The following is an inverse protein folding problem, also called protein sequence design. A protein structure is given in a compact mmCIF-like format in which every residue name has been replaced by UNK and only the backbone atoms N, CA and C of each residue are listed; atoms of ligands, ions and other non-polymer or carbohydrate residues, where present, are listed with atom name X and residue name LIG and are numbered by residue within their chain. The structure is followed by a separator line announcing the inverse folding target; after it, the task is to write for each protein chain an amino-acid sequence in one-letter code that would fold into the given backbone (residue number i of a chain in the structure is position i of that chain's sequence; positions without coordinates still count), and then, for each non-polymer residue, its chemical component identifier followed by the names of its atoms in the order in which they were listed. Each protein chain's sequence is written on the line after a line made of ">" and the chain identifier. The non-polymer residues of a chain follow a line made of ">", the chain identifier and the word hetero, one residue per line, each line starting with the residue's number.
data_IF_477652102913
#
_entry.id   IF_477652102913
#
_cell.length_a   1.000
_cell.length_b   1.000
_cell.length_c   1.000
_cell.angle_alpha   90.00
_cell.angle_beta   90.00
_cell.angle_gamma   90.00
#
_symmetry.space_group_name_H-M   'P 1'
#
loop_
_entity.id
_entity.type
_entity.pdbx_description
1 polymer ?
#
# COMPACT_ATOMS: atom_id res chain seq x y z
N UNK A 1 19.83 21.21 -8.66
CA UNK A 1 18.65 20.39 -9.12
C UNK A 1 19.25 19.39 -7.10
N UNK A 2 17.60 19.92 -6.75
CA UNK A 2 18.00 19.12 -5.46
C UNK A 2 18.01 17.56 -5.58
N UNK A 3 18.56 16.76 -4.23
CA UNK A 3 18.86 15.42 -4.38
C UNK A 3 17.39 14.69 -4.51
N UNK A 4 17.38 13.47 -5.41
CA UNK A 4 15.88 12.85 -4.78
C UNK A 4 15.99 12.07 -3.92
N UNK A 5 14.70 11.80 -2.96
CA UNK A 5 14.62 11.18 -2.29
C UNK A 5 13.70 10.17 -2.41
N UNK A 6 13.52 8.66 -2.26
CA UNK A 6 12.57 7.86 -2.15
C UNK A 6 12.33 7.75 -0.73
N UNK A 7 11.08 8.36 -0.70
CA UNK A 7 10.24 7.94 0.60
C UNK A 7 9.41 6.78 0.82
N UNK A 8 9.93 5.71 1.36
CA UNK A 8 8.69 4.98 1.56
C UNK A 8 8.25 4.73 3.04
N UNK A 9 6.73 4.68 3.35
CA UNK A 9 5.75 5.49 4.21
C UNK A 9 4.98 3.94 4.95
N UNK A 10 5.29 3.36 5.92
CA UNK A 10 4.95 2.40 6.46
C UNK A 10 3.69 2.42 6.84
N UNK A 11 2.97 1.49 7.78
CA UNK A 11 1.71 1.33 7.94
C UNK A 11 1.65 2.02 9.17
N UNK A 12 2.26 2.55 10.06
CA UNK A 12 2.27 3.02 10.93
C UNK A 12 2.16 4.79 10.55
N UNK A 13 2.27 5.07 9.41
CA UNK A 13 1.49 6.56 8.78
C UNK A 13 0.60 6.12 7.67
N UNK A 14 -0.22 5.38 8.29
CA UNK A 14 -1.36 5.44 8.05
C UNK A 14 -2.39 4.94 8.44
N UNK A 15 -2.32 4.12 9.30
CA UNK A 15 -2.69 3.32 10.84
C UNK A 15 -1.78 3.38 11.86
N UNK A 16 -2.10 3.68 12.92
CA UNK A 16 -1.27 3.32 14.32
C UNK A 16 -2.01 2.67 15.28
N UNK A 17 -1.07 1.09 15.82
CA UNK A 17 -1.30 0.23 16.53
C UNK A 17 -2.48 0.62 17.33
N UNK A 18 -3.47 -0.38 17.28
CA UNK A 18 -4.37 0.00 18.33
C UNK A 18 -5.94 1.21 18.19
N UNK A 19 -5.81 1.93 16.95
CA UNK A 19 -6.43 2.69 16.37
C UNK A 19 -7.16 1.52 15.77
N UNK A 20 -8.68 2.49 15.55
CA UNK A 20 -9.39 1.67 14.62
C UNK A 20 -9.05 2.39 12.88
N UNK A 21 -9.53 1.31 12.18
CA UNK A 21 -8.92 1.41 10.61
C UNK A 21 -10.23 2.43 9.89
N UNK A 22 -10.12 3.45 10.82
CA UNK A 22 -11.19 4.26 9.99
C UNK A 22 -10.39 4.86 8.86
N UNK A 23 -11.52 6.07 8.18
CA UNK A 23 -10.82 6.70 7.07
C UNK A 23 -10.41 7.93 7.90
N UNK A 24 -11.11 8.49 9.11
CA UNK A 24 -10.89 9.54 9.74
C UNK A 24 -9.48 9.50 10.48
N UNK A 25 -9.38 8.04 10.94
CA UNK A 25 -7.90 7.95 11.67
C UNK A 25 -7.32 7.76 10.51
N UNK A 26 -7.13 7.01 9.42
CA UNK A 26 -6.00 7.46 8.44
C UNK A 26 -5.99 8.87 7.61
N UNK A 27 -6.51 9.68 7.48
CA UNK A 27 -6.77 10.97 7.23
C UNK A 27 -5.71 11.80 8.30
N UNK A 28 -5.98 11.50 9.65
CA UNK A 28 -5.77 12.35 10.78
C UNK A 28 -3.61 12.14 10.67
N UNK A 29 -3.58 10.60 10.89
CA UNK A 29 -2.31 10.35 10.65
C UNK A 29 -1.09 10.21 9.32
N UNK A 30 -1.98 10.40 8.23
CA UNK A 30 -1.46 10.90 7.06
C UNK A 30 -0.93 12.18 7.07
N UNK A 31 -1.99 13.47 7.48
CA UNK A 31 -2.01 14.55 7.55
C UNK A 31 -0.55 15.07 8.64
N UNK A 32 -0.72 14.86 9.69
CA UNK A 32 1.09 14.21 10.32
C UNK A 32 2.15 14.03 9.86
N UNK A 33 2.14 12.57 8.63
CA UNK A 33 2.97 12.80 8.00
C UNK A 33 3.04 13.54 7.06
N UNK A 34 2.10 13.99 6.19
CA UNK A 34 2.07 15.44 5.44
C UNK A 34 3.57 16.28 5.76
N UNK A 35 3.40 16.44 7.07
CA UNK A 35 4.00 17.52 7.95
C UNK A 35 5.47 17.41 7.38
N UNK A 36 5.83 16.32 8.02
CA UNK A 36 7.53 15.60 8.15
C UNK A 36 7.70 15.86 6.72
N UNK A 37 7.39 14.90 5.17
CA UNK A 37 7.34 15.16 4.09
C UNK A 37 7.53 16.32 3.38
N UNK A 38 6.78 17.44 3.55
CA UNK A 38 6.49 18.73 3.00
C UNK A 38 7.81 19.47 3.63
N UNK A 39 8.33 19.46 5.04
CA UNK A 39 9.55 19.83 5.61
C UNK A 39 10.96 19.26 4.60
N UNK A 40 10.59 18.24 4.30
CA UNK A 40 12.17 17.68 3.23
C UNK A 40 11.70 18.14 2.26
N UNK A 41 10.85 18.80 1.78
CA UNK A 41 11.06 19.76 0.47
C UNK A 41 11.89 20.41 0.37
N UNK A 42 12.78 21.25 1.30
CA UNK A 42 13.70 21.73 1.35
C UNK A 42 14.94 21.55 0.37
N UNK A 43 15.35 20.26 0.77
CA UNK A 43 16.26 19.67 0.70
C UNK A 43 16.62 19.18 -0.60
N UNK A 44 15.14 18.13 -0.42
CA UNK A 44 14.60 16.88 -1.66
C UNK A 44 13.81 17.21 -2.79
N UNK A 45 14.05 16.65 -3.87
CA UNK A 45 12.72 15.94 -4.42
C UNK A 45 11.97 15.01 -3.97
N UNK A 46 10.95 14.63 -3.97
CA UNK A 46 10.85 13.82 -3.55
C UNK A 46 9.95 12.71 -4.24
N UNK A 47 9.85 11.07 -4.37
CA UNK A 47 9.13 10.04 -4.83
C UNK A 47 8.61 9.08 -3.25
N UNK A 48 7.23 9.45 -3.35
CA UNK A 48 6.45 8.81 -2.13
C UNK A 48 6.31 7.35 -2.44
N UNK A 49 6.45 6.23 -1.69
CA UNK A 49 5.61 4.89 -1.90
C UNK A 49 4.83 4.41 -0.61
N UNK A 50 4.67 3.72 -0.50
CA UNK A 50 3.21 3.40 0.65
C UNK A 50 3.17 1.80 1.20
N UNK A 51 3.03 1.40 1.91
CA UNK A 51 2.62 -0.20 2.25
C UNK A 51 1.32 0.05 2.27
N UNK A 52 0.13 -1.40 1.89
CA UNK A 52 -0.62 -1.52 2.28
C UNK A 52 -1.30 -2.82 2.68
N UNK A 53 -0.88 -3.20 3.45
CA UNK A 53 -1.18 -4.86 3.98
C UNK A 53 -2.41 -4.73 4.94
N UNK A 54 -2.54 -3.86 5.75
CA UNK A 54 -3.64 -3.70 6.21
C UNK A 54 -4.80 -3.32 5.48
N UNK A 55 -4.82 -2.42 4.60
CA UNK A 55 -5.88 -1.72 3.93
C UNK A 55 -6.50 -3.04 2.53
N UNK A 56 -5.32 -3.34 2.38
CA UNK A 56 -5.48 -4.82 1.42
C UNK A 56 -6.42 -5.83 1.93
N UNK A 57 -6.00 -6.24 3.08
CA UNK A 57 -6.67 -6.75 3.97
C UNK A 57 -7.73 -6.84 4.22
N UNK A 58 -8.18 -5.53 4.55
CA UNK A 58 -9.66 -4.83 4.89
C UNK A 58 -10.40 -5.39 3.66
N UNK A 59 -10.03 -5.08 2.63
CA UNK A 59 -10.76 -5.10 1.15
C UNK A 59 -11.39 -6.68 1.19
N UNK A 60 -10.07 -7.77 1.38
CA UNK A 60 -10.26 -9.13 0.83
C UNK A 60 -11.36 -9.48 1.79
N UNK A 61 -11.58 -9.17 2.98
CA UNK A 61 -12.36 -9.76 4.22
C UNK A 61 -13.91 -8.92 3.37
N UNK A 62 -13.81 -7.33 3.46
CA UNK A 62 -15.41 -6.90 2.54
C UNK A 62 -16.03 -7.53 1.54
N UNK A 63 -15.20 -7.90 0.52
CA UNK A 63 -15.41 -8.94 -0.29
C UNK A 63 -15.61 -10.59 0.24
N UNK A 64 -14.76 -10.94 0.60
CA UNK A 64 -15.28 -12.26 1.45
C UNK A 64 -16.76 -12.18 1.65
N UNK A 65 -16.98 -11.13 2.67
CA UNK A 65 -18.47 -11.03 3.37
C UNK A 65 -19.11 -11.48 2.76
N UNK A 66 -19.46 -10.26 1.46
CA UNK A 66 -20.27 -9.81 0.64
C UNK A 66 -20.04 -10.94 -1.16
N UNK A 67 -19.41 -11.94 -0.47
CA UNK A 67 -19.14 -12.91 -2.13
C UNK A 67 -20.29 -13.76 -2.59
N UNK A 68 -21.74 -13.82 -2.05
CA UNK A 68 -22.61 -14.45 -2.25
C UNK A 68 -23.58 -13.37 -2.83
N UNK A 69 -22.96 -11.97 -3.13
CA UNK A 69 -23.82 -10.97 -3.56
C UNK A 69 -23.28 -10.38 -5.23
N UNK A 70 -21.57 -10.10 -4.36
CA UNK A 70 -21.28 -9.63 -5.27
C UNK A 70 -19.76 -10.23 -5.30
N UNK A 71 -19.29 -10.73 -6.38
CA UNK A 71 -17.98 -11.64 -6.65
C UNK A 71 -16.71 -10.91 -6.32
N UNK A 72 -15.71 -11.78 -5.15
CA UNK A 72 -14.64 -11.34 -4.72
C UNK A 72 -13.54 -10.61 -5.98
N UNK A 73 -13.05 -9.65 -6.16
CA UNK A 73 -11.67 -9.91 -7.03
C UNK A 73 -10.26 -10.15 -6.44
N UNK A 74 -9.55 -10.54 -7.91
CA UNK A 74 -8.06 -10.98 -7.37
C UNK A 74 -7.52 -10.14 -6.77
N UNK A 75 -6.24 -10.40 -6.16
CA UNK A 75 -5.91 -9.85 -5.27
C UNK A 75 -4.76 -8.53 -5.86
N UNK A 76 -4.47 -8.65 -7.21
CA UNK A 76 -3.65 -7.78 -7.93
C UNK A 76 -4.91 -6.49 -7.88
N UNK A 77 -6.06 -6.57 -8.43
CA UNK A 77 -7.04 -5.83 -8.99
C UNK A 77 -6.93 -5.06 -7.22
N UNK A 78 -7.06 -5.93 -5.89
CA UNK A 78 -7.48 -5.10 -4.55
C UNK A 78 -6.17 -4.66 -4.81
N UNK A 79 -4.69 -4.71 -4.53
CA UNK A 79 -3.67 -4.29 -4.65
C UNK A 79 -4.06 -2.74 -5.36
N UNK A 80 -4.34 -2.72 -6.41
CA UNK A 80 -4.88 -1.13 -7.41
C UNK A 80 -5.63 -0.79 -6.46
N UNK A 81 -6.84 -1.02 -5.97
CA UNK A 81 -7.80 -0.64 -5.38
C UNK A 81 -6.86 0.26 -4.47
N UNK A 82 -5.85 -0.40 -3.94
CA UNK A 82 -5.80 0.29 -2.77
C UNK A 82 -4.40 1.30 -2.89
N UNK A 83 -4.12 1.27 -3.80
CA UNK A 83 -3.23 2.28 -4.41
C UNK A 83 -4.12 3.52 -5.28
N UNK A 84 -5.11 3.32 -5.62
CA UNK A 84 -6.20 4.31 -5.73
C UNK A 84 -6.58 4.93 -3.99
N UNK A 85 -6.94 4.20 -3.28
CA UNK A 85 -7.22 4.74 -2.27
C UNK A 85 -6.68 5.65 -1.16
N UNK A 86 -5.15 4.69 -1.06
CA UNK A 86 -4.20 5.48 -0.03
C UNK A 86 -3.50 6.33 -1.20
N UNK A 87 -3.21 6.34 -2.29
CA UNK A 87 -2.69 7.79 -3.57
C UNK A 87 -3.18 8.69 -3.27
N UNK A 88 -4.91 8.49 -2.84
CA UNK A 88 -5.75 9.59 -2.91
C UNK A 88 -5.92 10.42 -1.74
N UNK A 89 -5.46 9.92 -0.49
CA UNK A 89 -5.05 10.16 1.07
C UNK A 89 -4.25 11.05 1.33
N UNK A 90 -3.19 10.26 0.88
CA UNK A 90 -2.30 11.02 0.91
C UNK A 90 -1.59 12.47 -0.16
N UNK A 91 -2.18 12.28 -1.16
CA UNK A 91 -2.15 13.38 -2.25
C UNK A 91 -2.51 14.81 -1.33
N UNK A 92 -4.17 14.44 -1.09
CA UNK A 92 -4.97 14.82 -0.08
C UNK A 92 -4.11 15.53 0.44
N UNK A 93 -4.16 15.11 1.86
CA UNK A 93 -3.20 15.61 3.41
C UNK A 93 -2.22 16.58 2.83
N UNK A 94 -1.42 15.99 1.94
CA UNK A 94 -0.37 16.32 1.47
C UNK A 94 -0.36 17.68 0.50
N UNK A 95 -1.23 17.91 -0.02
CA UNK A 95 -1.96 19.61 -1.04
C UNK A 95 -2.50 20.11 0.26
N UNK A 96 -2.80 19.78 1.28
CA UNK A 96 -3.31 20.94 2.36
C UNK A 96 -2.11 21.15 3.09
N UNK A 97 -1.04 20.51 3.17
CA UNK A 97 -0.05 20.45 3.96
C UNK A 97 0.76 21.60 3.35
N UNK A 98 0.53 21.86 1.92
CA UNK A 98 1.73 22.75 0.71
C UNK A 98 1.29 23.76 0.78
N UNK A 99 -0.18 23.75 0.81
CA UNK A 99 -1.28 25.33 0.80
C UNK A 99 -1.18 25.80 1.98
N UNK A 100 -0.42 25.41 3.40
CA UNK A 100 -1.08 25.52 4.51
C UNK A 100 0.68 26.35 4.24
N UNK A 101 1.88 25.94 3.94
CA UNK A 101 3.13 26.84 3.59
C UNK A 101 3.42 27.81 2.49
N UNK A 102 1.87 27.49 1.91
CA UNK A 102 2.32 28.78 0.47
C UNK A 102 3.09 28.21 -0.56
N UNK A 103 3.05 26.77 -0.58
CA UNK A 103 4.02 25.71 -1.25
C UNK A 103 3.30 25.85 -2.73
N UNK A 104 4.13 25.83 -4.13
CA UNK A 104 3.22 25.59 -5.14
C UNK A 104 3.74 24.45 -5.76
N UNK A 105 3.61 23.38 -6.03
CA UNK A 105 3.72 21.95 -6.42
C UNK A 105 3.20 21.13 -6.51
N UNK A 106 2.65 20.47 -7.87
CA UNK A 106 1.86 19.59 -8.32
C UNK A 106 1.83 18.42 -7.77
N UNK A 107 0.97 17.32 -7.58
CA UNK A 107 1.03 16.03 -6.90
C UNK A 107 0.28 15.00 -7.82
N UNK A 108 1.44 13.96 -7.97
CA UNK A 108 0.20 13.21 -8.90
C UNK A 108 0.38 11.40 -8.47
N UNK A 109 -0.44 10.61 -7.93
CA UNK A 109 -0.57 9.73 -7.57
C UNK A 109 -0.43 8.59 -8.71
N UNK A 110 0.38 7.84 -8.94
CA UNK A 110 0.40 6.96 -10.10
C UNK A 110 0.34 5.33 -10.40
N UNK A 111 -0.83 4.78 -10.45
CA UNK A 111 -0.98 3.30 -10.95
C UNK A 111 0.07 2.67 -11.69
N UNK A 112 0.76 1.67 -10.13
CA UNK A 112 2.01 1.32 -10.13
C UNK A 112 1.99 -0.29 -10.66
N UNK A 113 2.59 -0.34 -11.81
CA UNK A 113 2.64 -2.32 -11.97
C UNK A 113 4.40 -2.37 -11.93
N UNK A 114 4.08 -3.64 -11.56
CA UNK A 114 6.01 -4.13 -10.98
C UNK A 114 6.24 -5.22 -11.83
N UNK A 115 7.15 -5.69 -12.50
CA UNK A 115 7.12 -7.00 -13.17
C UNK A 115 7.90 -7.71 -11.96
N UNK A 116 7.45 -9.24 -12.21
CA UNK A 116 7.89 -10.40 -11.57
C UNK A 116 8.04 -11.59 -11.91
N UNK A 117 9.32 -12.50 -11.67
CA UNK A 117 9.79 -13.49 -12.30
C UNK A 117 8.35 -14.30 -11.90
N UNK A 118 7.47 -14.94 -13.31
CA UNK A 118 6.50 -16.44 -12.91
C UNK A 118 7.13 -17.11 -12.21
N UNK A 119 8.70 -17.66 -12.35
CA UNK A 119 8.85 -18.93 -11.58
C UNK A 119 9.78 -18.03 -9.90
N UNK A 120 9.15 -17.02 -9.82
CA UNK A 120 9.57 -16.94 -8.66
C UNK A 120 9.59 -17.63 -7.02
N UNK A 121 10.25 -18.30 -6.83
CA UNK A 121 10.17 -19.34 -5.30
C UNK A 121 9.24 -19.14 -4.55
N UNK A 122 8.70 -17.45 -4.45
CA UNK A 122 7.89 -16.76 -3.54
C UNK A 122 6.32 -16.99 -4.13
N UNK A 123 6.02 -17.34 -5.13
CA UNK A 123 4.99 -18.06 -5.24
C UNK A 123 4.61 -19.51 -5.17
N UNK A 124 5.69 -20.68 -4.53
CA UNK A 124 5.58 -21.88 -4.33
C UNK A 124 5.44 -21.33 -2.56
N UNK A 125 6.18 -20.33 -1.96
CA UNK A 125 6.70 -19.86 -0.63
C UNK A 125 5.27 -18.96 0.08
N UNK A 126 4.00 -19.04 -0.06
CA UNK A 126 3.98 -17.53 0.48
C UNK A 126 4.25 -17.05 1.98
N UNK A 127 4.28 -15.61 2.10
CA UNK A 127 4.75 -15.73 3.12
C UNK A 127 4.46 -13.92 4.03
N UNK A 128 3.87 -13.05 2.84
CA UNK A 128 3.38 -11.88 3.01
C UNK A 128 1.96 -11.58 3.81
N UNK A 129 2.16 -11.54 5.13
CA UNK A 129 0.60 -11.46 5.75
C UNK A 129 0.02 -10.49 5.66
N UNK A 130 -1.99 -10.96 4.82
CA UNK A 130 -2.17 -10.13 4.14
C UNK A 130 -3.75 -10.16 5.44
N UNK A 131 -4.33 -9.35 5.43
CA UNK A 131 -5.62 -9.54 6.58
C UNK A 131 -5.77 -9.32 7.95
N UNK A 132 -6.48 -9.63 8.67
CA UNK A 132 -6.59 -9.19 10.63
C UNK A 132 -6.57 -10.82 10.62
N UNK A 133 -6.36 -11.00 11.90
CA UNK A 133 -5.51 -12.07 12.80
C UNK A 133 -7.06 -13.06 13.05
N UNK A 134 -6.61 -14.14 13.21
CA UNK A 134 -7.62 -15.47 13.25
C UNK A 134 -7.32 -15.96 14.26
N UNK A 135 -8.36 -16.69 15.11
CA UNK A 135 -7.76 -17.98 15.95
C UNK A 135 -7.13 -19.20 15.04
N UNK A 136 -6.59 -20.10 15.46
CA UNK A 136 -6.07 -21.43 15.16
C UNK A 136 -7.15 -22.22 14.62
N UNK A 137 -8.25 -22.07 15.19
CA UNK A 137 -9.89 -23.19 14.35
C UNK A 137 -10.16 -22.06 13.37
N UNK A 138 -10.09 -21.14 13.36
CA UNK A 138 -10.70 -20.36 11.88
C UNK A 138 -9.44 -20.77 10.95
N UNK A 139 -8.21 -20.54 11.22
CA UNK A 139 -7.70 -20.64 10.52
C UNK A 139 -7.62 -21.92 9.54
N UNK A 140 -7.97 -23.14 10.49
CA UNK A 140 -7.95 -24.79 9.99
C UNK A 140 -9.14 -24.78 9.08
N UNK A 141 -9.89 -24.05 9.64
CA UNK A 141 -11.49 -23.77 8.63
C UNK A 141 -11.12 -23.24 7.30
N UNK A 142 -10.49 -21.99 7.31
CA UNK A 142 -10.08 -21.62 6.28
C UNK A 142 -9.50 -22.32 5.25
N UNK A 143 -8.20 -22.54 5.58
CA UNK A 143 -7.82 -23.80 4.88
C UNK A 143 -8.30 -24.47 4.23
N UNK A 144 -8.98 -25.32 4.71
CA UNK A 144 -9.66 -26.46 4.60
C UNK A 144 -11.10 -26.35 3.21
N UNK A 145 -11.75 -24.84 3.44
CA UNK A 145 -12.58 -24.48 2.61
C UNK A 145 -12.10 -23.46 1.75
N UNK A 146 -10.95 -22.64 1.59
CA UNK A 146 -10.49 -21.92 0.53
C UNK A 146 -9.23 -22.31 0.24
N UNK A 147 -8.29 -23.44 0.48
CA UNK A 147 -7.28 -23.38 0.42
C UNK A 147 -6.15 -22.24 0.69
N UNK A 148 -6.57 -21.18 1.71
CA UNK A 148 -5.88 -20.52 2.34
C UNK A 148 -4.69 -20.86 2.56
N UNK A 149 -3.62 -20.11 2.57
CA UNK A 149 -2.34 -20.45 2.81
C UNK A 149 -2.13 -19.59 4.15
N UNK A 150 -2.18 -20.21 5.42
CA UNK A 150 -2.30 -19.47 6.81
C UNK A 150 -1.12 -20.01 7.29
N UNK A 151 -0.18 -18.91 8.30
CA UNK A 151 0.69 -18.57 8.91
C UNK A 151 0.56 -17.97 10.57
N UNK A 152 0.88 -18.80 11.28
CA UNK A 152 1.09 -18.28 12.82
C UNK A 152 1.94 -17.05 12.74
N UNK A 153 1.45 -15.80 13.30
CA UNK A 153 2.54 -14.41 13.63
C UNK A 153 2.94 -14.33 15.26
N UNK A 154 3.58 -15.07 15.49
CA UNK A 154 4.46 -14.58 16.75
C UNK A 154 3.49 -13.99 18.07
N UNK A 155 2.75 -15.35 18.24
CA UNK A 155 1.93 -15.58 19.36
C UNK A 155 0.44 -14.57 19.10
N UNK A 156 0.25 -13.40 18.16
CA UNK A 156 -0.39 -12.90 18.04
C UNK A 156 -1.91 -13.34 17.10
N UNK A 157 -2.06 -14.60 16.80
CA UNK A 157 -3.03 -15.29 16.09
C UNK A 157 -2.25 -15.57 14.54
N UNK A 158 -3.02 -16.16 13.95
CA UNK A 158 -2.88 -16.74 12.36
C UNK A 158 -3.52 -15.62 11.60
N UNK A 159 -2.44 -15.26 10.46
CA UNK A 159 -2.99 -14.98 8.98
C UNK A 159 -2.69 -15.21 8.04
N UNK A 160 -3.62 -14.68 6.94
CA UNK A 160 -3.73 -15.24 5.26
C UNK A 160 -2.36 -14.98 5.17
N UNK A 161 -1.26 -15.85 3.97
CA UNK A 161 -0.02 -15.52 3.42
C UNK A 161 -0.24 -15.33 1.77
N UNK A 162 0.07 -14.63 1.65
CA UNK A 162 0.02 -14.67 0.00
C UNK A 162 1.54 -14.77 -0.83
N UNK A 163 2.08 -15.27 -2.33
CA UNK A 163 2.92 -14.72 -2.53
C UNK A 163 3.85 -13.44 -2.49
N UNK A 164 4.89 -13.12 -2.43
CA UNK A 164 5.57 -12.16 -2.02
C UNK A 164 6.86 -12.38 -3.35
N UNK A 165 6.76 -12.23 -4.36
CA UNK A 165 8.14 -12.36 -5.38
C UNK A 165 9.01 -10.75 -5.23
N UNK A 166 10.08 -11.38 -5.58
CA UNK A 166 10.67 -10.40 -5.62
C UNK A 166 10.61 -9.64 -6.66
N UNK A 167 10.64 -8.01 -7.26
CA UNK A 167 10.69 -6.89 -7.76
C UNK A 167 11.82 -6.91 -8.68
N UNK A 168 11.33 -7.17 -9.97
CA UNK A 168 12.45 -7.05 -11.16
C UNK A 168 12.25 -5.64 -12.08
N UNK A 169 11.34 -5.01 -12.43
CA UNK A 169 11.22 -3.53 -13.01
C UNK A 169 9.88 -3.01 -12.49
N UNK A 170 9.95 -1.64 -12.82
CA UNK A 170 8.72 -0.94 -12.75
C UNK A 170 8.10 -0.36 -14.05
N UNK A 171 7.08 -0.83 -14.19
CA UNK A 171 6.64 -0.67 -16.07
C UNK A 171 6.65 0.72 -15.61
N UNK A 172 5.99 1.77 -15.03
CA UNK A 172 5.43 3.18 -15.46
C UNK A 172 6.61 3.97 -14.78
N UNK A 173 7.77 3.54 -14.82
CA UNK A 173 9.33 4.17 -14.27
C UNK A 173 10.08 5.46 -15.51
N UNK A 174 9.41 5.27 -16.37
CA UNK A 174 9.49 6.41 -17.08
C UNK A 174 9.00 7.24 -17.34
N UNK A 175 7.04 7.00 -16.66
CA UNK A 175 6.09 7.82 -16.96
C UNK A 175 6.84 8.93 -14.88
N UNK A 176 6.76 8.13 -14.05
CA UNK A 176 7.37 8.61 -12.74
C UNK A 176 8.56 9.62 -12.68
N UNK A 177 9.76 8.84 -13.37
CA UNK A 177 10.73 10.00 -14.09
C UNK A 177 10.55 11.41 -14.46
N UNK A 178 9.71 11.09 -15.52
CA UNK A 178 9.16 12.41 -15.98
C UNK A 178 8.61 13.22 -15.47
N UNK A 179 7.79 13.07 -14.80
CA UNK A 179 6.98 13.66 -13.47
C UNK A 179 7.69 14.13 -12.48
N UNK A 180 8.80 13.53 -12.22
CA UNK A 180 9.94 13.55 -11.23
C UNK A 180 10.68 14.93 -11.92
N UNK A 181 11.30 14.92 -13.00
CA UNK A 181 11.81 15.80 -14.05
C UNK A 181 11.32 17.09 -13.89
N UNK A 182 9.57 17.11 -13.91
CA UNK A 182 8.76 18.30 -13.74
C UNK A 182 8.39 18.76 -12.31
N UNK A 183 8.87 18.36 -11.59
CA UNK A 183 9.50 19.11 -10.10
C UNK A 183 7.71 19.15 -9.69
N UNK A 184 7.58 17.89 -9.85
CA UNK A 184 5.89 16.77 -9.43
C UNK A 184 6.76 15.89 -8.42
N UNK A 185 5.35 16.02 -6.85
CA UNK A 185 5.56 14.99 -6.03
C UNK A 185 4.57 13.95 -6.65
N UNK A 186 5.65 12.94 -6.58
CA UNK A 186 4.59 11.73 -7.17
C UNK A 186 4.53 10.49 -6.02
N UNK A 187 3.78 10.11 -5.94
CA UNK A 187 3.40 9.06 -5.48
C UNK A 187 2.90 7.86 -6.23
N UNK A 188 4.08 6.83 -6.10
CA UNK A 188 4.50 5.52 -6.70
C UNK A 188 4.52 4.44 -5.87
N UNK A 189 4.48 3.22 -6.60
CA UNK A 189 4.69 1.90 -6.31
C UNK A 189 3.71 1.50 -5.20
N UNK A 190 2.77 2.08 -4.61
CA UNK A 190 1.77 1.77 -3.59
C UNK A 190 1.60 0.19 -3.13
N UNK A 191 1.55 -0.46 -2.16
CA UNK A 191 1.49 -1.56 -1.70
C UNK A 191 2.95 -2.77 -2.03
N UNK A 192 3.71 -1.99 -2.67
CA UNK A 192 4.97 -2.43 -3.43
C UNK A 192 4.69 -2.35 -4.58
N UNK A 193 3.54 -1.82 -5.12
CA UNK A 193 3.41 -2.02 -6.88
C UNK A 193 2.37 -3.34 -7.15
N UNK A 194 1.54 -3.51 -8.11
CA UNK A 194 0.91 -4.63 -8.71
C UNK A 194 1.41 -5.57 -9.74
N UNK A 195 1.55 -6.63 -8.77
CA UNK A 195 2.20 -7.69 -9.59
C UNK A 195 1.96 -8.06 -11.16
N UNK A 196 2.59 -7.68 -12.17
CA UNK A 196 2.48 -8.38 -13.23
C UNK A 196 3.62 -9.07 -13.93
#
# INVERSE_FOLDING_TARGET
>A
MKKLAVVAIGGNAVNRPGEEATAENMMKNLSETARFLVSMLDDYDIVITHGNGPQVGNLLVQQELAKHVIPPFPIDVNDAQTQGSLGYMIALTLGNELRKRNIQREIAAVVTQIIVDKNDPGFQKPSKPVGPFYSKEEAEKLQQEKGWIMKEDAGRGWRRVVPSPIPLDIVEKNVIKTLVEKDMIVIAAGGGGIPV
#
